data_IF_573838555838
#
_entry.id   IF_573838555838
#
_cell.length_a   1.000
_cell.length_b   1.000
_cell.length_c   1.000
_cell.angle_alpha   90.00
_cell.angle_beta   90.00
_cell.angle_gamma   90.00
#
_symmetry.space_group_name_H-M   'P 1'
#
loop_
_entity.id
_entity.type
_entity.pdbx_description
1 polymer ?
#
# COMPACT_ATOMS: atom_id res chain seq x y z
N UNK A 1 -11.09 -11.18 -0.44
CA UNK A 1 -10.31 -12.39 1.10
C UNK A 1 -10.38 -10.94 2.14
N UNK A 2 -10.18 -11.38 3.06
CA UNK A 2 -9.86 -10.69 4.63
C UNK A 2 -8.34 -9.86 4.21
N UNK A 3 -7.69 -10.76 3.82
CA UNK A 3 -5.89 -10.91 3.59
C UNK A 3 -5.58 -9.42 2.74
N UNK A 4 -6.08 -9.46 1.81
CA UNK A 4 -6.36 -8.70 0.54
C UNK A 4 -6.62 -6.86 1.15
N UNK A 5 -7.83 -7.11 1.49
CA UNK A 5 -9.25 -6.20 2.28
C UNK A 5 -7.82 -5.39 3.51
N UNK A 6 -7.02 -6.26 4.25
CA UNK A 6 -6.65 -5.18 5.50
C UNK A 6 -5.45 -5.28 5.26
N UNK A 7 -4.47 -5.46 3.93
CA UNK A 7 -2.96 -4.82 3.27
C UNK A 7 -3.75 -3.62 2.65
N UNK A 8 -4.60 -3.67 2.10
CA UNK A 8 -5.12 -2.02 1.08
C UNK A 8 -5.60 -1.27 2.12
N UNK A 9 -6.04 -1.55 3.52
CA UNK A 9 -6.59 -0.71 4.07
C UNK A 9 -5.21 -0.09 4.67
N UNK A 10 -4.11 -0.73 5.25
CA UNK A 10 -2.85 -0.35 5.78
C UNK A 10 -2.16 0.21 4.75
N UNK A 11 -1.84 -0.07 3.66
CA UNK A 11 -1.17 0.62 2.42
C UNK A 11 -2.08 1.82 2.12
N UNK A 12 -3.34 2.27 2.79
CA UNK A 12 -4.15 3.44 2.55
C UNK A 12 -3.82 4.40 3.50
N UNK A 13 -3.88 3.86 4.67
CA UNK A 13 -3.13 4.43 5.90
C UNK A 13 -1.80 5.06 6.17
N UNK A 14 -1.10 3.93 5.52
CA UNK A 14 0.53 4.19 5.56
C UNK A 14 0.55 5.21 4.41
N UNK A 15 -0.05 5.59 3.88
CA UNK A 15 0.07 6.15 2.16
C UNK A 15 0.38 7.65 3.13
N UNK A 16 -1.45 7.94 3.86
CA UNK A 16 -1.95 9.00 4.76
C UNK A 16 -0.51 9.56 5.54
N UNK A 17 -0.02 8.80 6.39
CA UNK A 17 0.84 9.41 7.67
C UNK A 17 2.53 9.41 6.95
N UNK A 18 2.33 8.67 5.64
CA UNK A 18 3.82 9.33 5.02
C UNK A 18 3.31 10.69 4.02
N UNK A 19 2.15 10.73 3.87
CA UNK A 19 1.96 12.45 3.35
C UNK A 19 2.10 13.60 4.13
N UNK A 20 1.78 13.17 5.22
CA UNK A 20 2.01 14.02 6.53
C UNK A 20 3.22 14.16 6.81
N UNK A 21 4.14 13.29 7.07
CA UNK A 21 5.05 13.30 7.47
C UNK A 21 6.19 13.85 6.77
N UNK A 22 5.96 13.77 5.46
CA UNK A 22 7.06 14.33 4.37
C UNK A 22 7.00 15.82 4.57
N UNK A 23 6.36 16.76 5.16
CA UNK A 23 6.24 17.84 5.33
C UNK A 23 7.96 18.12 6.28
N UNK A 24 7.49 17.42 7.35
CA UNK A 24 8.79 18.10 8.76
C UNK A 24 9.67 16.45 9.11
N UNK A 25 9.64 15.67 8.19
CA UNK A 25 10.37 14.02 8.66
C UNK A 25 10.86 13.43 7.21
N UNK A 26 10.84 14.13 6.03
CA UNK A 26 11.66 13.88 4.63
C UNK A 26 12.91 13.17 4.87
N UNK A 27 13.97 13.79 5.98
CA UNK A 27 14.93 13.41 5.93
C UNK A 27 15.53 12.75 7.14
N UNK A 28 14.32 12.45 7.52
CA UNK A 28 14.69 11.58 9.32
C UNK A 28 14.73 9.63 8.73
N UNK A 29 15.57 9.16 9.02
CA UNK A 29 15.76 7.64 9.01
C UNK A 29 14.65 6.81 9.06
N UNK A 30 13.32 7.17 9.80
CA UNK A 30 11.65 6.25 9.84
C UNK A 30 11.27 6.52 9.28
N UNK A 31 11.55 7.75 8.09
CA UNK A 31 10.44 8.17 7.14
C UNK A 31 10.22 6.93 6.03
N UNK A 32 11.67 6.86 5.56
CA UNK A 32 12.48 6.19 4.74
C UNK A 32 11.90 4.89 5.24
N UNK A 33 11.74 4.77 6.48
CA UNK A 33 11.66 2.62 6.84
C UNK A 33 9.65 2.93 6.57
N UNK A 34 9.19 4.31 6.82
CA UNK A 34 7.59 4.12 6.32
C UNK A 34 7.47 3.89 5.01
N UNK A 35 8.56 4.49 3.86
CA UNK A 35 8.62 4.42 2.46
C UNK A 35 8.58 2.94 1.82
N UNK A 36 9.82 2.17 2.74
CA UNK A 36 10.03 0.80 2.24
C UNK A 36 9.24 0.17 2.98
N UNK A 37 8.13 0.08 4.09
CA UNK A 37 6.84 -0.56 4.17
C UNK A 37 5.62 -0.58 3.15
N UNK A 38 5.49 0.73 2.59
CA UNK A 38 4.59 0.81 1.83
C UNK A 38 4.93 0.32 0.50
N UNK A 39 6.04 0.35 0.24
CA UNK A 39 6.25 -0.66 -1.13
C UNK A 39 6.45 -1.89 -1.06
N UNK A 40 6.79 -2.36 0.16
CA UNK A 40 6.32 -3.85 0.47
C UNK A 40 4.91 -4.35 0.47
N UNK A 41 4.11 -3.45 0.52
CA UNK A 41 2.92 -4.03 0.73
C UNK A 41 1.94 -3.82 -0.81
N UNK A 42 2.65 -2.81 -1.38
CA UNK A 42 2.18 -2.12 -2.87
C UNK A 42 2.89 -3.31 -3.31
N UNK A 43 3.97 -4.26 -3.52
CA UNK A 43 4.43 -5.27 -4.00
C UNK A 43 3.78 -6.54 -3.72
N UNK A 44 3.33 -6.74 -2.83
CA UNK A 44 2.88 -7.62 -2.24
C UNK A 44 1.09 -8.37 -3.09
N UNK A 45 0.63 -6.69 -2.48
CA UNK A 45 -0.84 -6.54 -3.64
C UNK A 45 -0.77 -6.71 -5.12
N UNK A 46 0.43 -6.25 -5.72
CA UNK A 46 0.83 -6.57 -7.25
C UNK A 46 0.90 -7.83 -7.30
N UNK A 47 2.03 -8.53 -6.40
CA UNK A 47 1.57 -9.88 -6.60
C UNK A 47 0.88 -11.22 -6.35
N UNK A 48 -0.44 -10.87 -5.37
CA UNK A 48 -1.54 -10.90 -5.08
C UNK A 48 -2.32 -11.13 -6.79
N UNK A 49 -2.59 -10.21 -7.21
CA UNK A 49 -3.07 -10.23 -8.34
C UNK A 49 -2.40 -10.62 -9.14
N UNK A 50 -1.31 -10.68 -10.01
CA UNK A 50 -0.44 -11.25 -10.76
C UNK A 50 -0.69 -12.75 -11.03
N UNK A 51 -0.80 -13.15 -9.45
CA UNK A 51 -0.73 -14.60 -9.52
C UNK A 51 -2.10 -15.08 -9.51
N UNK A 52 -3.05 -14.11 -10.25
CA UNK A 52 -4.59 -14.40 -10.15
C UNK A 52 -5.22 -15.17 -8.23
N UNK A 53 -4.46 -14.94 -7.29
CA UNK A 53 -5.21 -14.96 -5.94
C UNK A 53 -6.26 -14.34 -5.45
N UNK A 54 -6.51 -12.89 -6.22
CA UNK A 54 -7.25 -11.79 -5.58
C UNK A 54 -8.89 -12.30 -6.60
N UNK A 55 -9.72 -12.09 -6.14
CA UNK A 55 -11.38 -12.63 -6.40
C UNK A 55 -11.35 -10.61 -7.31
N UNK A 56 -12.22 -11.04 -8.43
CA UNK A 56 -12.72 -9.71 -9.23
C UNK A 56 -12.94 -8.69 -8.73
N UNK A 57 -13.59 -8.35 -7.45
CA UNK A 57 -13.80 -7.62 -7.01
C UNK A 57 -12.77 -6.96 -6.15
N UNK A 58 -11.80 -7.99 -5.66
CA UNK A 58 -10.46 -7.06 -4.55
C UNK A 58 -9.42 -7.04 -5.66
N UNK A 59 -9.63 -7.40 -7.16
CA UNK A 59 -8.54 -6.99 -7.65
C UNK A 59 -8.28 -5.51 -8.18
N UNK A 60 -10.16 -5.04 -8.47
CA UNK A 60 -10.53 -3.67 -8.73
C UNK A 60 -10.02 -3.25 -7.81
N UNK A 61 -10.16 -3.19 -6.49
CA UNK A 61 -10.04 -2.74 -5.48
C UNK A 61 -8.09 -2.58 -5.01
N UNK A 62 -7.54 -3.00 -5.72
CA UNK A 62 -6.04 -3.07 -5.51
C UNK A 62 -5.44 -2.02 -6.55
N UNK A 63 -6.26 -2.25 -7.72
CA UNK A 63 -6.07 -1.67 -8.68
C UNK A 63 -6.57 0.19 -8.93
N UNK A 64 -7.58 0.26 -8.30
CA UNK A 64 -8.28 1.81 -8.09
C UNK A 64 -6.88 2.13 -6.85
N UNK A 65 -6.07 1.21 -5.61
CA UNK A 65 -5.70 1.93 -4.47
C UNK A 65 -4.71 2.27 -4.90
N UNK A 66 -3.91 1.54 -5.93
CA UNK A 66 -2.46 1.05 -6.63
C UNK A 66 -2.42 2.60 -6.98
N UNK A 67 -3.43 2.64 -8.43
CA UNK A 67 -3.18 3.80 -9.66
C UNK A 67 -3.91 5.00 -9.00
N UNK A 68 -4.10 5.21 -8.36
CA UNK A 68 -5.02 6.34 -7.18
C UNK A 68 -3.57 7.06 -6.43
N UNK A 69 -3.07 6.87 -6.46
CA UNK A 69 -1.75 7.32 -5.08
C UNK A 69 -0.95 7.83 -5.87
#
# INVERSE_FOLDING_TARGET
MKLAKDLVKIYRELLTIIDEARREHHDKDYFEKLVDALDAIGSALTRMRARGILDPEMEKVVEETLLSS
#
